data_IF_787001474566
#
_entry.id   IF_787001474566
#
_cell.length_a   1.000
_cell.length_b   1.000
_cell.length_c   1.000
_cell.angle_alpha   90.00
_cell.angle_beta   90.00
_cell.angle_gamma   90.00
#
_symmetry.space_group_name_H-M   'P 1'
#
loop_
_entity.id
_entity.type
_entity.pdbx_description
1 polymer ?
#
# COMPACT_ATOMS: atom_id res chain seq x y z
N UNK A 1 18.23 4.28 0.63
CA UNK A 1 16.73 4.35 1.33
C UNK A 1 15.76 3.56 0.51
N UNK A 2 14.87 3.13 0.61
CA UNK A 2 14.22 2.02 0.20
C UNK A 2 13.36 2.87 -0.96
N UNK A 3 12.78 2.28 -2.32
CA UNK A 3 12.41 3.34 -3.40
C UNK A 3 11.51 2.61 -4.19
N UNK A 4 10.64 3.11 -5.09
CA UNK A 4 9.76 3.08 -6.34
C UNK A 4 10.47 3.16 -7.44
N UNK A 5 9.90 1.98 -8.33
CA UNK A 5 10.22 2.16 -9.59
C UNK A 5 8.88 3.14 -10.08
N UNK A 6 9.05 3.56 -11.34
CA UNK A 6 8.20 4.99 -11.88
C UNK A 6 6.83 3.80 -12.18
N UNK A 7 5.59 4.45 -11.55
CA UNK A 7 4.56 3.65 -11.84
C UNK A 7 3.29 4.57 -12.23
N UNK A 8 2.44 4.35 -12.75
CA UNK A 8 1.27 5.66 -13.18
C UNK A 8 -0.14 4.47 -12.37
N UNK A 9 -0.80 5.62 -11.81
CA UNK A 9 -1.60 4.70 -11.00
C UNK A 9 -2.87 5.52 -11.71
N UNK A 10 -4.02 4.64 -12.50
CA UNK A 10 -5.33 5.14 -12.62
C UNK A 10 -6.65 5.18 -11.97
N UNK A 11 -7.08 6.00 -11.36
CA UNK A 11 -8.83 6.05 -11.04
C UNK A 11 -9.34 5.17 -11.89
N UNK A 12 -10.23 3.66 -11.12
CA UNK A 12 -10.96 3.33 -12.22
C UNK A 12 -12.34 3.71 -12.47
N UNK A 13 -12.61 5.01 -11.44
CA UNK A 13 -14.13 5.68 -11.38
C UNK A 13 -14.92 4.46 -10.58
N UNK A 14 -14.34 3.86 -10.32
CA UNK A 14 -14.99 2.24 -9.18
C UNK A 14 -14.80 3.12 -7.85
N UNK A 15 -16.21 2.55 -6.90
CA UNK A 15 -15.82 2.15 -5.47
C UNK A 15 -16.01 0.97 -4.78
N UNK A 16 -14.94 0.29 -3.90
CA UNK A 16 -15.40 -0.61 -3.05
C UNK A 16 -15.46 0.02 -1.62
N UNK A 17 -16.65 -0.65 -1.09
CA UNK A 17 -16.93 -0.02 0.42
C UNK A 17 -16.94 1.46 0.43
N UNK A 18 -16.81 2.16 -0.48
CA UNK A 18 -16.76 3.59 -0.32
C UNK A 18 -15.78 4.31 -0.56
N UNK A 19 -14.37 3.46 -0.84
CA UNK A 19 -13.41 3.77 -1.08
C UNK A 19 -13.18 3.79 -2.47
N UNK A 20 -12.15 4.75 -3.25
CA UNK A 20 -12.23 4.77 -4.88
C UNK A 20 -11.15 3.77 -5.45
N UNK A 21 -11.44 2.81 -5.91
CA UNK A 21 -10.44 1.85 -6.82
C UNK A 21 -9.02 2.13 -7.71
N UNK A 22 -8.13 1.90 -7.60
CA UNK A 22 -6.94 2.24 -8.34
C UNK A 22 -6.50 1.04 -9.44
N UNK A 23 -6.13 1.34 -10.22
CA UNK A 23 -5.81 0.27 -11.06
C UNK A 23 -4.09 0.63 -12.00
N UNK A 24 -2.78 -0.40 -11.19
CA UNK A 24 -2.06 0.16 -11.85
C UNK A 24 -2.17 -0.36 -13.29
N UNK A 25 -1.47 0.94 -13.66
CA UNK A 25 -1.45 1.00 -15.55
C UNK A 25 0.19 0.29 -15.71
N UNK A 26 0.96 0.79 -15.27
CA UNK A 26 1.94 -0.12 -15.16
C UNK A 26 2.79 -0.61 -13.67
N UNK A 27 3.48 -2.08 -14.36
CA UNK A 27 3.85 -2.88 -13.29
C UNK A 27 5.16 -2.37 -12.83
N UNK A 28 5.30 -1.77 -11.26
CA UNK A 28 6.30 -1.22 -10.62
C UNK A 28 6.91 -2.09 -9.66
N UNK A 29 7.86 -1.99 -8.76
CA UNK A 29 8.44 -2.74 -7.73
C UNK A 29 9.03 -1.52 -6.78
N UNK A 30 8.84 -2.27 -5.18
CA UNK A 30 8.95 -1.65 -3.98
C UNK A 30 10.37 -2.17 -3.91
N UNK A 31 11.32 -2.02 -3.62
CA UNK A 31 12.44 -2.24 -3.30
C UNK A 31 12.63 -1.93 -1.48
N UNK A 32 12.85 -2.76 -0.82
CA UNK A 32 12.93 -3.34 0.33
C UNK A 32 14.23 -2.76 0.93
N UNK A 33 14.80 -1.92 2.03
CA UNK A 33 15.86 -1.28 2.59
C UNK A 33 16.52 -0.46 2.15
N UNK A 34 16.98 -1.16 0.58
CA UNK A 34 17.56 0.32 0.14
C UNK A 34 17.73 0.12 -1.36
N UNK A 35 18.11 0.89 -2.45
CA UNK A 35 17.91 0.78 -3.98
C UNK A 35 18.73 -0.44 -4.08
N UNK A 36 18.52 -1.15 -4.89
CA UNK A 36 19.46 -2.57 -5.59
C UNK A 36 19.65 -3.46 -4.58
N UNK A 37 18.58 -3.66 -3.63
CA UNK A 37 19.14 -4.74 -2.62
C UNK A 37 18.69 -6.12 -2.80
N UNK A 38 18.19 -6.19 -4.12
CA UNK A 38 17.91 -7.61 -4.56
C UNK A 38 16.38 -7.77 -4.36
N UNK A 39 15.69 -7.37 -3.01
CA UNK A 39 14.74 -8.08 -2.48
C UNK A 39 13.68 -6.98 -2.68
N UNK A 40 12.14 -7.34 -3.55
CA UNK A 40 11.85 -6.09 -4.06
C UNK A 40 10.05 -6.91 -4.38
N UNK A 41 9.38 -6.38 -3.95
CA UNK A 41 7.51 -6.71 -4.09
C UNK A 41 7.27 -6.12 -5.67
N UNK A 42 6.82 -7.01 -6.40
CA UNK A 42 6.58 -6.13 -8.06
C UNK A 42 5.34 -6.71 -7.77
N UNK A 43 4.48 -5.92 -7.71
CA UNK A 43 3.01 -4.97 -7.96
C UNK A 43 2.47 -5.31 -9.56
N UNK A 44 2.10 -6.22 -10.49
CA UNK A 44 1.87 -5.96 -11.33
C UNK A 44 0.56 -5.09 -12.27
N UNK A 45 0.93 -4.76 -13.73
CA UNK A 45 -0.10 -3.73 -14.26
C UNK A 45 -1.48 -5.05 -14.49
N UNK A 46 -2.26 -4.06 -14.53
CA UNK A 46 -3.91 -4.55 -14.24
C UNK A 46 -4.23 -4.59 -12.56
N UNK A 47 -3.47 -4.44 -11.22
CA UNK A 47 -3.53 -5.00 -9.91
C UNK A 47 -4.12 -3.80 -9.88
N UNK A 48 -5.50 -4.49 -9.16
CA UNK A 48 -6.48 -3.03 -8.46
C UNK A 48 -6.03 -2.99 -7.21
N UNK A 49 -6.41 -2.07 -6.33
CA UNK A 49 -6.15 -1.21 -4.91
C UNK A 49 -7.57 -0.35 -4.54
N UNK A 50 -7.96 -0.81 -3.39
CA UNK A 50 -8.80 -0.22 -2.59
C UNK A 50 -8.28 1.24 -1.92
N UNK A 51 -6.43 0.80 -1.40
CA UNK A 51 -6.09 2.38 -1.02
C UNK A 51 -6.08 1.64 0.65
N UNK A 52 -5.51 2.96 1.45
CA UNK A 52 -5.00 2.24 2.44
C UNK A 52 -6.20 2.12 3.66
N UNK A 53 -6.18 0.65 4.19
CA UNK A 53 -7.00 0.27 5.26
C UNK A 53 -7.68 1.13 6.15
N UNK A 54 -8.04 2.23 6.36
CA UNK A 54 -7.53 3.87 7.33
C UNK A 54 -9.24 4.05 7.72
N UNK A 55 -9.36 3.91 8.97
CA UNK A 55 -11.14 4.73 9.67
C UNK A 55 -11.39 5.58 9.33
N UNK A 56 -12.85 5.53 9.10
CA UNK A 56 -13.16 6.88 7.55
C UNK A 56 -13.08 7.70 8.57
N UNK A 57 -13.01 8.33 9.66
CA UNK A 57 -12.71 9.38 10.83
C UNK A 57 -11.81 10.27 10.30
N UNK A 58 -10.58 9.13 10.09
CA UNK A 58 -9.19 10.13 9.65
C UNK A 58 -8.68 10.42 7.80
N UNK A 59 -9.50 9.50 7.17
CA UNK A 59 -9.55 9.91 5.95
C UNK A 59 -9.53 11.74 5.37
N UNK A 60 -10.18 12.35 6.16
CA UNK A 60 -9.73 13.70 6.64
C UNK A 60 -8.87 14.27 6.95
N UNK A 61 -7.64 14.02 7.51
CA UNK A 61 -6.97 14.15 8.20
C UNK A 61 -5.27 13.50 7.48
N UNK A 62 -5.51 12.42 6.52
CA UNK A 62 -4.20 12.09 6.05
C UNK A 62 -4.47 12.08 4.15
N UNK A 63 -3.32 12.09 3.72
CA UNK A 63 -3.32 12.55 1.81
C UNK A 63 -3.55 11.11 1.68
N UNK A 64 -4.60 10.50 1.67
CA UNK A 64 -4.88 8.94 0.89
C UNK A 64 -4.27 8.84 -0.62
N UNK A 65 -4.23 10.04 -1.17
CA UNK A 65 -3.45 10.16 -2.69
C UNK A 65 -2.19 10.02 -2.83
N UNK A 66 -1.40 10.29 -2.06
CA UNK A 66 0.19 9.65 -1.24
C UNK A 66 0.37 8.90 -1.03
N UNK A 67 -0.80 7.82 -0.60
CA UNK A 67 -0.20 6.37 -0.03
C UNK A 67 -0.53 5.38 -0.88
N UNK A 68 -1.65 5.58 -2.49
CA UNK A 68 -2.17 4.80 -3.04
C UNK A 68 -0.87 3.60 -3.43
N UNK A 69 0.09 4.11 -4.12
CA UNK A 69 1.22 3.07 -4.55
C UNK A 69 1.58 2.28 -3.06
N UNK A 70 1.93 2.99 -1.95
CA UNK A 70 2.26 1.97 -0.66
C UNK A 70 1.02 0.84 -0.49
N UNK A 71 -0.50 1.69 -1.20
CA UNK A 71 -1.33 0.98 -0.60
C UNK A 71 -1.22 -0.22 -1.50
N UNK A 72 -0.96 -0.60 -2.70
CA UNK A 72 -0.95 -1.78 -3.51
C UNK A 72 0.30 -2.61 -3.55
N UNK A 73 1.24 -2.09 -2.84
CA UNK A 73 2.20 -3.27 -2.07
C UNK A 73 1.70 -3.55 -0.58
N UNK A 74 0.81 -3.30 -0.21
CA UNK A 74 0.46 -3.71 0.45
C UNK A 74 -0.45 -4.65 0.49
N UNK A 75 -1.63 -4.51 -0.43
CA UNK A 75 -2.74 -5.29 -0.42
C UNK A 75 -2.23 -6.37 -1.54
N UNK A 76 -0.81 -6.12 -2.55
CA UNK A 76 -0.37 -7.51 -3.30
C UNK A 76 0.77 -8.65 -2.15
N UNK A 77 0.86 -7.32 -0.76
CA UNK A 77 1.72 -8.37 0.58
C UNK A 77 0.43 -9.50 0.82
N UNK A 78 -0.40 -8.77 1.00
CA UNK A 78 -2.13 -9.50 1.95
C UNK A 78 -2.16 -10.74 0.50
N UNK A 79 -1.72 -10.59 -0.89
CA UNK A 79 -2.14 -12.37 -1.52
C UNK A 79 -1.19 -13.21 -1.68
N UNK A 80 0.25 -12.79 -0.73
CA UNK A 80 0.94 -13.58 -1.25
C UNK A 80 1.16 -14.20 0.06
N UNK A 81 1.06 -15.25 0.46
CA UNK A 81 1.09 -16.54 1.76
C UNK A 81 2.48 -16.55 2.28
N UNK A 82 3.37 -16.08 1.41
CA UNK A 82 4.51 -16.48 2.11
C UNK A 82 5.23 -14.97 3.41
N UNK A 83 4.82 -13.62 3.28
CA UNK A 83 4.75 -12.71 4.42
C UNK A 83 3.11 -13.10 5.72
N UNK A 84 3.88 -12.74 6.52
CA UNK A 84 3.43 -12.81 7.67
C UNK A 84 2.47 -11.21 7.31
N UNK A 85 0.99 -11.39 8.69
CA UNK A 85 0.55 -9.81 8.16
C UNK A 85 1.36 -8.52 9.08
N UNK A 86 2.03 -9.11 10.15
CA UNK A 86 2.93 -7.83 10.82
C UNK A 86 3.94 -7.75 9.44
N UNK A 87 4.50 -8.24 8.80
CA UNK A 87 5.93 -8.26 7.98
C UNK A 87 5.45 -7.07 6.34
N UNK A 88 3.89 -7.73 6.10
CA UNK A 88 3.52 -6.80 5.35
C UNK A 88 3.01 -5.38 5.89
N UNK A 89 2.46 -5.08 7.07
CA UNK A 89 2.42 -4.47 7.84
C UNK A 89 3.61 -3.28 7.80
N UNK A 90 4.55 -3.94 8.62
CA UNK A 90 5.99 -3.51 8.17
C UNK A 90 6.96 -2.73 7.21
N UNK A 91 6.63 -3.49 6.21
CA UNK A 91 6.83 -2.79 4.75
C UNK A 91 5.84 -2.10 4.20
N UNK A 92 4.85 -2.21 4.48
CA UNK A 92 3.80 -0.74 4.31
C UNK A 92 4.41 0.41 4.75
N UNK A 93 4.78 0.48 6.14
CA UNK A 93 5.39 1.55 7.03
C UNK A 93 6.59 2.60 6.24
N UNK A 94 7.42 1.37 5.94
CA UNK A 94 8.61 1.42 4.96
C UNK A 94 8.39 2.26 3.25
N UNK A 95 6.97 1.50 2.96
CA UNK A 95 7.12 1.89 1.87
C UNK A 95 6.38 3.60 2.18
N UNK A 96 5.52 3.19 2.70
CA UNK A 96 4.83 5.20 2.98
C UNK A 96 6.02 6.25 3.38
N UNK A 97 6.59 5.92 4.27
CA UNK A 97 8.32 6.68 4.06
C UNK A 97 8.88 6.97 2.75
N UNK A 98 9.08 5.96 1.74
CA UNK A 98 9.73 6.42 0.51
C UNK A 98 8.40 6.90 -0.25
N UNK A 99 7.89 7.64 0.26
CA UNK A 99 6.44 8.27 -0.52
C UNK A 99 6.43 9.60 0.15
N UNK A 100 7.42 10.01 1.23
CA UNK A 100 7.48 11.03 1.98
C UNK A 100 6.55 11.60 2.47
N UNK A 101 5.23 10.42 2.87
CA UNK A 101 4.55 10.54 3.70
C UNK A 101 4.76 10.91 5.29
N UNK A 102 4.26 12.22 5.33
CA UNK A 102 4.46 12.80 7.08
C UNK A 102 4.75 11.56 8.69
N UNK A 103 5.89 11.74 8.82
CA UNK A 103 5.47 10.24 9.91
C UNK A 103 4.48 10.66 11.12
N UNK A 104 3.99 11.63 11.27
CA UNK A 104 2.22 11.06 12.09
C UNK A 104 1.29 10.58 11.09
N UNK A 105 1.31 10.71 9.86
CA UNK A 105 0.44 9.96 9.06
C UNK A 105 0.48 8.48 8.83
N UNK A 106 2.06 8.35 8.71
CA UNK A 106 2.40 6.81 8.78
C UNK A 106 2.05 5.91 9.60
N UNK A 107 2.03 6.36 11.08
CA UNK A 107 2.07 5.60 12.53
C UNK A 107 0.33 5.68 12.44
N UNK A 108 -0.49 6.11 12.44
CA UNK A 108 -1.79 6.29 12.18
C UNK A 108 -2.19 5.68 11.69
N UNK A 109 -1.94 5.32 10.45
CA UNK A 109 -2.23 4.38 9.24
C UNK A 109 -1.59 2.91 9.57
N UNK A 110 -0.42 2.98 9.89
CA UNK A 110 0.11 1.65 10.64
C UNK A 110 -0.49 0.90 11.30
N UNK A 111 -0.90 1.94 13.20
CA UNK A 111 -1.71 1.60 14.13
C UNK A 111 -3.25 0.86 13.74
N UNK A 112 -3.84 1.46 12.52
CA UNK A 112 -4.78 1.43 11.96
C UNK A 112 -4.76 -0.21 11.26
N UNK A 113 -3.87 -0.71 10.19
CA UNK A 113 -3.83 -1.80 9.66
C UNK A 113 -3.06 -2.83 10.49
N UNK A 114 -2.63 -2.60 11.51
CA UNK A 114 -2.07 -3.40 12.63
C UNK A 114 -3.40 -3.99 13.66
N UNK A 115 -4.20 -2.94 13.93
CA UNK A 115 -4.93 -2.85 15.12
C UNK A 115 -6.62 -4.00 13.95
N UNK A 116 -6.03 -4.08 12.66
CA UNK A 116 -7.00 -4.70 11.69
C UNK A 116 -7.02 -5.94 11.55
N UNK A 117 -7.61 -6.97 11.88
CA UNK A 117 -7.57 -8.33 11.92
C UNK A 117 -8.19 -9.14 10.96
N UNK A 118 -9.13 -8.30 10.07
CA UNK A 118 -9.54 -8.60 8.40
C UNK A 118 -8.02 -9.09 7.77
N UNK A 119 -7.59 -10.21 7.29
CA UNK A 119 -7.01 -10.49 6.13
C UNK A 119 -8.36 -10.50 4.68
N UNK A 120 -7.76 -9.54 3.96
CA UNK A 120 -8.81 -10.04 2.57
C UNK A 120 -8.90 -11.66 2.02
N UNK A 121 -9.97 -11.95 1.64
CA UNK A 121 -9.84 -13.38 1.42
C UNK A 121 -9.67 -13.54 0.24
N UNK A 122 -8.76 -14.77 -0.39
CA UNK A 122 -8.61 -15.37 -1.34
C UNK A 122 -10.00 -15.64 -1.57
N UNK A 123 -10.87 -15.07 -2.33
CA UNK A 123 -12.17 -15.75 -2.81
C UNK A 123 -11.77 -16.35 -4.15
#
# INVERSE_FOLDING_TARGET
>A
MSGFTRALLEPTGQTREGRAIYRVAESFAFEIGYKGSGLAITVPAGFETDGPSVPWWALKLIDVGAMIRSAAVHDRLREDLRFSKLEGDAIFLTAMAAEDVTPWQRELVFEAVRLNETRARAT
#
